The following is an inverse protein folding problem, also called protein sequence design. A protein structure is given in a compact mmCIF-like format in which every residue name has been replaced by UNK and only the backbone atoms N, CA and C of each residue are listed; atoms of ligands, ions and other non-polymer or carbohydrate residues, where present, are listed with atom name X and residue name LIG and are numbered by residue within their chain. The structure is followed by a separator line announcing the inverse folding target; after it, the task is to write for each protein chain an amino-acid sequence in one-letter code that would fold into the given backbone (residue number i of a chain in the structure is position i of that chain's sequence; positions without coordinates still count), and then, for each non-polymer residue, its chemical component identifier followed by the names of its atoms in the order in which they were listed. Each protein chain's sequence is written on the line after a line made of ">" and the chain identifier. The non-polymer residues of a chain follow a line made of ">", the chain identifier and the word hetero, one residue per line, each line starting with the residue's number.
data_IF_297521265116
#
_entry.id   IF_297521265116
#
_cell.length_a   1.000
_cell.length_b   1.000
_cell.length_c   1.000
_cell.angle_alpha   90.00
_cell.angle_beta   90.00
_cell.angle_gamma   90.00
#
_symmetry.space_group_name_H-M   'P 1'
#
loop_
_entity.id
_entity.type
_entity.pdbx_description
1 polymer ?
#
# COMPACT_ATOMS: atom_id res chain seq x y z
N UNK A 1 2.64 0.68 -15.46
CA UNK A 1 3.25 -0.40 -14.57
C UNK A 1 3.85 -1.33 -15.38
N UNK A 2 3.28 -1.81 -16.41
CA UNK A 2 3.60 -2.90 -17.23
C UNK A 2 5.30 -1.89 -18.04
N UNK A 3 5.38 -0.70 -18.25
CA UNK A 3 6.54 -0.72 -19.00
C UNK A 3 7.52 0.01 -17.68
N UNK A 4 7.55 -0.63 -16.40
CA UNK A 4 8.08 -0.01 -15.49
C UNK A 4 9.38 -1.46 -15.50
N UNK A 5 10.40 -0.54 -15.52
CA UNK A 5 11.51 -1.64 -15.22
C UNK A 5 12.74 -1.33 -14.70
N UNK A 6 12.72 -2.26 -13.42
CA UNK A 6 14.01 -2.33 -12.46
C UNK A 6 14.93 -3.40 -12.21
N UNK A 7 16.17 -1.84 -12.26
CA UNK A 7 17.36 -2.96 -12.82
C UNK A 7 17.89 -3.44 -11.89
N UNK A 8 18.15 -5.10 -11.82
CA UNK A 8 18.01 -6.26 -10.82
C UNK A 8 16.92 -6.25 -10.48
N UNK A 9 15.76 -6.34 -10.60
CA UNK A 9 14.27 -7.01 -9.91
C UNK A 9 13.22 -7.43 -10.75
N UNK A 10 13.16 -8.54 -10.89
CA UNK A 10 11.83 -9.10 -11.63
C UNK A 10 10.25 -8.73 -11.03
N UNK A 11 9.66 -8.36 -12.27
CA UNK A 11 8.28 -7.63 -11.29
C UNK A 11 7.44 -8.29 -12.10
N UNK A 12 6.37 -8.94 -10.83
CA UNK A 12 4.77 -9.77 -11.56
C UNK A 12 3.73 -8.07 -10.51
N UNK A 13 3.20 -8.62 -11.15
CA UNK A 13 2.21 -7.67 -11.31
C UNK A 13 0.45 -8.70 -10.84
N UNK A 14 -0.10 -8.28 -9.67
CA UNK A 14 -1.17 -8.86 -9.22
C UNK A 14 -1.94 -8.19 -9.44
N UNK A 15 -3.10 -8.82 -10.50
CA UNK A 15 -4.43 -7.89 -10.11
C UNK A 15 -5.19 -8.52 -9.66
N UNK A 16 -6.59 -7.93 -8.81
CA UNK A 16 -7.44 -8.55 -7.79
C UNK A 16 -8.91 -7.58 -8.71
N UNK A 17 -9.47 -7.92 -9.60
CA UNK A 17 -10.31 -7.62 -10.05
C UNK A 17 -12.26 -8.29 -9.44
N UNK A 18 -12.81 -7.19 -8.72
CA UNK A 18 -13.92 -7.43 -8.26
C UNK A 18 -15.27 -7.74 -8.37
N UNK A 19 -15.39 -7.92 -9.40
CA UNK A 19 -16.39 -8.21 -10.66
C UNK A 19 -16.90 -6.43 -10.70
N UNK A 20 -16.41 -6.18 -11.23
CA UNK A 20 -16.79 -4.57 -11.52
C UNK A 20 -17.72 -4.82 -12.70
N UNK A 21 -18.68 -3.34 -13.34
CA UNK A 21 -19.78 -3.60 -13.72
C UNK A 21 -19.69 -2.21 -15.35
N UNK A 22 -18.37 -1.53 -14.85
CA UNK A 22 -17.90 -0.05 -15.39
C UNK A 22 -16.84 -0.67 -16.37
N UNK A 23 -16.62 -1.61 -16.96
CA UNK A 23 -15.65 -2.14 -18.06
C UNK A 23 -14.55 -2.27 -17.56
N UNK A 24 -14.30 -2.28 -16.20
CA UNK A 24 -12.80 -2.89 -15.69
C UNK A 24 -12.24 -3.75 -15.79
N UNK A 25 -13.41 -4.45 -15.69
CA UNK A 25 -13.22 -6.81 -15.57
C UNK A 25 -12.50 -6.90 -16.99
N UNK A 26 -13.41 -6.23 -18.10
CA UNK A 26 -13.39 -6.76 -19.55
C UNK A 26 -11.61 -6.25 -19.73
N UNK A 27 -11.29 -4.91 -19.37
CA UNK A 27 -9.59 -4.96 -19.12
C UNK A 27 -8.77 -5.18 -18.37
N UNK A 28 -9.41 -5.50 -17.50
CA UNK A 28 -8.24 -6.21 -16.76
C UNK A 28 -8.31 -8.22 -17.75
N UNK A 29 -9.38 -8.25 -18.27
CA UNK A 29 -9.37 -9.71 -18.63
C UNK A 29 -8.01 -9.76 -20.03
N UNK A 30 -8.11 -8.22 -20.79
CA UNK A 30 -7.23 -8.08 -21.88
C UNK A 30 -5.83 -8.26 -21.96
N UNK A 31 -5.78 -8.38 -20.23
CA UNK A 31 -3.97 -8.57 -19.73
C UNK A 31 -3.79 -9.98 -19.13
N UNK A 32 -5.10 -11.22 -19.22
CA UNK A 32 -4.39 -12.05 -18.59
C UNK A 32 -3.62 -13.34 -19.10
N UNK A 33 -3.12 -13.05 -19.99
CA UNK A 33 -1.98 -13.59 -20.78
C UNK A 33 -0.90 -12.89 -21.44
N UNK A 34 -0.32 -11.75 -20.48
CA UNK A 34 0.48 -10.68 -20.09
C UNK A 34 1.55 -11.99 -19.55
N UNK A 35 2.65 -11.51 -19.51
CA UNK A 35 3.92 -12.75 -18.61
C UNK A 35 4.00 -12.47 -17.73
N UNK A 36 3.97 -11.01 -17.53
CA UNK A 36 4.18 -9.94 -16.20
C UNK A 36 2.71 -10.33 -15.01
N UNK A 37 1.41 -10.44 -15.54
CA UNK A 37 0.18 -9.79 -15.13
C UNK A 37 -0.50 -11.31 -14.67
N UNK A 38 -0.39 -12.02 -13.64
CA UNK A 38 -1.85 -12.70 -12.53
C UNK A 38 -2.87 -12.27 -12.27
N UNK A 39 -3.91 -12.26 -13.00
CA UNK A 39 -5.38 -11.43 -12.68
C UNK A 39 -5.82 -12.36 -11.96
N UNK A 40 -6.37 -12.03 -11.07
CA UNK A 40 -7.39 -13.18 -9.89
C UNK A 40 -9.02 -12.50 -10.38
N UNK A 41 -9.71 -13.32 -10.80
CA UNK A 41 -10.69 -12.46 -11.00
C UNK A 41 -12.36 -12.80 -9.77
N UNK A 42 -12.94 -12.01 -8.83
CA UNK A 42 -13.64 -12.71 -8.22
C UNK A 42 -15.05 -12.83 -8.43
N UNK A 43 -16.02 -13.16 -8.01
CA UNK A 43 -17.39 -13.75 -8.43
C UNK A 43 -18.34 -12.14 -8.12
N UNK A 44 -17.59 -11.31 -6.88
CA UNK A 44 -18.45 -10.59 -6.31
C UNK A 44 -17.48 -9.77 -5.09
N UNK A 45 -18.02 -8.36 -5.09
CA UNK A 45 -16.94 -7.17 -4.29
C UNK A 45 -17.25 -7.41 -3.01
N UNK A 46 -16.09 -8.03 -2.39
CA UNK A 46 -15.81 -8.74 -1.02
C UNK A 46 -15.19 -7.99 0.28
N UNK A 47 -14.70 -6.38 -0.89
CA UNK A 47 -13.56 -5.03 -0.51
C UNK A 47 -12.40 -5.35 -0.76
N UNK A 48 -12.04 -4.06 -0.42
CA UNK A 48 -10.35 -4.00 -0.76
C UNK A 48 -9.47 -4.92 -0.20
N UNK A 49 -9.53 -4.92 1.50
CA UNK A 49 -8.63 -6.03 2.17
C UNK A 49 -8.74 -7.09 2.09
N UNK A 50 -10.16 -7.97 1.64
CA UNK A 50 -10.23 -9.27 0.65
C UNK A 50 -9.53 -9.79 -0.18
N UNK A 51 -9.59 -7.86 -1.28
CA UNK A 51 -8.88 -8.54 -2.90
C UNK A 51 -7.48 -8.64 -2.44
N UNK A 52 -7.01 -7.74 -1.54
CA UNK A 52 -5.41 -7.76 -1.00
C UNK A 52 -5.28 -9.04 -0.29
N UNK A 53 -5.46 -9.54 0.37
CA UNK A 53 -5.46 -10.71 0.83
C UNK A 53 -5.51 -11.66 -0.22
N UNK A 54 -6.09 -11.83 -0.96
CA UNK A 54 -5.86 -12.94 -2.13
C UNK A 54 -4.68 -12.67 -2.79
N UNK A 55 -4.54 -11.42 -3.50
CA UNK A 55 -3.57 -10.79 -4.06
C UNK A 55 -2.05 -11.15 -3.43
N UNK A 56 -1.97 -10.64 -1.99
CA UNK A 56 -0.89 -11.92 -0.96
C UNK A 56 -0.78 -13.17 -1.23
N UNK A 57 -1.59 -13.99 -0.99
CA UNK A 57 -1.88 -14.93 -1.18
C UNK A 57 -0.91 -16.11 -2.63
N UNK A 58 -1.23 -15.00 -3.77
CA UNK A 58 -0.79 -15.21 -5.05
C UNK A 58 0.60 -14.92 -5.42
N UNK A 59 1.67 -13.97 -4.36
CA UNK A 59 2.62 -13.34 -4.68
C UNK A 59 3.76 -14.67 -4.52
N UNK A 60 4.54 -14.47 -5.56
CA UNK A 60 6.03 -15.13 -5.51
C UNK A 60 7.01 -14.77 -5.28
N UNK A 61 7.13 -13.20 -5.70
CA UNK A 61 8.47 -12.13 -5.40
C UNK A 61 8.86 -12.10 -3.81
N UNK A 62 10.11 -11.80 -3.31
CA UNK A 62 10.65 -11.59 -2.18
C UNK A 62 10.25 -10.60 -1.27
N UNK A 63 9.38 -9.49 -2.33
CA UNK A 63 9.28 -8.24 -1.99
C UNK A 63 7.87 -7.92 -2.57
N UNK A 64 7.07 -7.38 -1.92
CA UNK A 64 5.78 -6.90 -1.83
C UNK A 64 5.58 -5.70 -1.57
N UNK A 65 4.79 -5.28 -2.70
CA UNK A 65 4.38 -3.66 -2.97
C UNK A 65 2.72 -3.55 -3.30
N UNK A 66 2.20 -2.77 -2.44
CA UNK A 66 0.89 -2.70 -1.90
C UNK A 66 0.30 -1.64 -3.03
N UNK A 67 -0.25 -0.92 -3.84
CA UNK A 67 -0.81 0.41 -4.56
C UNK A 67 -2.11 -0.14 -5.19
N UNK A 68 -2.83 1.17 -4.88
CA UNK A 68 -4.34 1.54 -5.50
C UNK A 68 -4.58 1.41 -7.15
N UNK A 69 -4.63 1.39 -7.67
CA UNK A 69 -5.17 0.80 -9.29
C UNK A 69 -5.15 2.51 -10.20
N UNK A 70 -5.42 4.07 -8.94
CA UNK A 70 -5.58 5.21 -9.66
C UNK A 70 -4.57 6.08 -9.84
N UNK A 71 -3.52 5.40 -10.02
CA UNK A 71 -2.29 6.04 -9.61
C UNK A 71 -2.23 7.15 -9.04
N UNK A 72 -3.10 7.29 -8.30
CA UNK A 72 -2.63 8.56 -7.42
C UNK A 72 -1.10 8.27 -6.91
N UNK A 73 0.06 7.71 -6.72
CA UNK A 73 0.98 6.95 -7.03
C UNK A 73 2.18 7.29 -7.33
N UNK A 74 3.08 7.94 -8.01
CA UNK A 74 4.08 7.98 -8.86
C UNK A 74 4.68 6.44 -8.99
N UNK A 75 5.07 6.07 -10.01
CA UNK A 75 6.07 4.52 -10.42
C UNK A 75 7.67 5.14 -10.64
N UNK A 76 7.39 6.50 -10.37
CA UNK A 76 9.22 6.63 -10.10
C UNK A 76 9.66 6.53 -8.61
N UNK A 77 8.77 6.56 -7.70
CA UNK A 77 9.35 6.04 -6.31
C UNK A 77 9.82 4.34 -5.80
N UNK A 78 8.88 3.73 -6.75
CA UNK A 78 9.56 2.52 -6.97
C UNK A 78 10.93 2.27 -6.28
N UNK A 79 12.06 2.80 -7.05
CA UNK A 79 13.31 2.22 -6.96
C UNK A 79 13.54 2.31 -5.60
N UNK A 80 12.97 3.80 -4.93
CA UNK A 80 13.82 4.13 -3.46
C UNK A 80 13.02 3.23 -2.45
N UNK A 81 11.36 3.05 -2.67
CA UNK A 81 10.94 2.16 -1.34
C UNK A 81 11.60 1.12 -1.87
N UNK A 82 11.99 0.07 -2.71
CA UNK A 82 12.43 -0.81 -2.87
C UNK A 82 14.00 -1.28 -2.83
N UNK A 83 14.69 -0.24 -3.35
CA UNK A 83 16.09 -0.27 -2.74
C UNK A 83 16.38 -0.21 -0.78
N UNK A 84 15.43 0.38 -0.20
CA UNK A 84 15.99 0.24 0.94
C UNK A 84 15.41 -1.37 1.89
N UNK A 85 14.45 -2.01 1.00
CA UNK A 85 14.69 -3.62 0.88
C UNK A 85 15.56 -4.43 0.82
N UNK A 86 16.05 -4.13 -0.82
CA UNK A 86 17.07 -4.90 -1.70
C UNK A 86 18.39 -4.72 -0.48
N UNK A 87 18.64 -3.34 -0.25
CA UNK A 87 20.20 -3.53 0.28
C UNK A 87 20.01 -4.00 2.28
N UNK A 88 18.79 -4.02 2.50
CA UNK A 88 18.94 -5.45 4.00
C UNK A 88 18.72 -4.07 4.82
N UNK A 89 18.72 -2.54 4.27
CA UNK A 89 18.20 -1.25 5.56
C UNK A 89 17.12 -1.36 6.17
N UNK A 90 16.10 -2.18 6.39
CA UNK A 90 14.74 -2.18 6.51
C UNK A 90 14.32 -3.41 5.60
N UNK A 91 13.30 -4.35 6.76
CA UNK A 91 12.52 -5.12 6.10
C UNK A 91 10.86 -4.45 5.68
N UNK A 92 10.63 -3.22 5.91
CA UNK A 92 9.23 -2.93 5.75
C UNK A 92 9.46 -1.34 5.68
N UNK A 93 8.61 -0.67 4.41
CA UNK A 93 8.51 0.81 4.42
C UNK A 93 7.59 0.99 3.89
N UNK A 94 7.30 2.23 4.48
CA UNK A 94 5.67 3.00 4.21
C UNK A 94 6.22 4.39 3.06
N UNK A 95 5.45 4.61 1.93
CA UNK A 95 5.39 5.41 1.25
C UNK A 95 4.32 6.46 1.75
N UNK A 96 4.98 7.96 2.42
CA UNK A 96 4.48 8.77 3.21
C UNK A 96 4.71 9.96 2.32
N UNK A 97 3.34 10.36 2.08
CA UNK A 97 2.58 11.34 1.55
C UNK A 97 3.01 12.56 2.48
N UNK A 98 3.73 12.78 3.30
CA UNK A 98 4.11 13.72 4.40
C UNK A 98 5.41 13.58 4.47
N UNK A 99 6.44 13.89 3.95
CA UNK A 99 7.77 13.12 3.43
C UNK A 99 9.13 14.24 2.74
N UNK A 100 8.54 15.17 1.80
CA UNK A 100 9.40 15.89 1.02
C UNK A 100 9.41 16.72 1.57
N UNK A 101 11.25 17.02 1.84
CA UNK A 101 11.37 18.90 2.15
C UNK A 101 11.28 19.32 3.86
N UNK A 102 10.73 18.30 4.43
CA UNK A 102 9.64 18.76 5.56
C UNK A 102 8.18 19.32 6.00
N UNK A 103 7.78 19.17 4.54
CA UNK A 103 6.42 20.15 4.52
C UNK A 103 5.53 18.75 5.12
N UNK A 104 4.67 19.02 6.12
CA UNK A 104 3.16 18.25 6.30
C UNK A 104 2.52 18.60 5.00
N UNK A 105 2.25 18.12 4.11
CA UNK A 105 0.96 18.42 2.93
C UNK A 105 0.00 17.75 3.68
N UNK A 106 -0.54 19.12 4.19
CA UNK A 106 -2.24 19.01 4.83
C UNK A 106 -2.83 19.12 4.00
N UNK A 107 -4.31 18.19 3.33
CA UNK A 107 -5.21 18.57 2.38
C UNK A 107 -5.83 19.85 2.48
N UNK A 108 -6.09 20.49 1.59
CA UNK A 108 -6.90 21.66 1.36
C UNK A 108 -7.61 21.34 0.34
N UNK A 109 -9.19 21.49 0.92
CA UNK A 109 -10.37 21.91 -0.16
C UNK A 109 -10.77 23.15 -0.30
N UNK A 110 -10.32 23.31 -1.38
CA UNK A 110 -10.85 24.82 -1.93
C UNK A 110 -12.32 25.05 -1.65
N UNK A 111 -12.44 25.94 -0.79
CA UNK A 111 -13.78 26.48 -0.44
C UNK A 111 -14.40 25.93 0.65
N UNK A 112 -13.82 24.86 1.43
CA UNK A 112 -14.08 23.81 2.50
C UNK A 112 -13.49 23.97 3.75
N UNK A 113 -12.98 24.97 4.11
CA UNK A 113 -11.92 24.90 5.25
C UNK A 113 -12.16 24.13 6.60
N UNK A 114 -13.39 23.96 6.81
CA UNK A 114 -13.82 23.43 8.11
C UNK A 114 -13.19 21.61 7.54
N UNK A 115 -13.85 21.05 6.82
CA UNK A 115 -13.56 19.80 6.50
C UNK A 115 -12.51 19.61 5.88
N UNK A 116 -11.15 20.24 5.63
CA UNK A 116 -10.02 20.32 6.09
C UNK A 116 -9.41 20.00 7.00
N UNK A 117 -9.95 20.98 8.00
CA UNK A 117 -9.61 21.23 9.36
C UNK A 117 -9.77 19.29 10.10
N UNK A 118 -11.17 19.56 9.93
CA UNK A 118 -11.67 17.90 10.78
C UNK A 118 -11.30 17.02 10.23
N UNK A 119 -10.42 16.53 8.65
CA UNK A 119 -9.85 15.53 8.08
C UNK A 119 -7.73 15.25 8.56
N UNK A 120 -7.75 16.49 8.61
CA UNK A 120 -6.28 16.82 8.98
C UNK A 120 -6.01 16.77 10.70
N UNK A 121 -7.23 17.06 11.33
CA UNK A 121 -7.43 16.92 13.08
C UNK A 121 -7.59 15.02 12.99
N UNK A 122 -8.37 14.50 12.59
CA UNK A 122 -8.41 13.24 12.21
C UNK A 122 -7.26 12.59 12.25
N UNK A 123 -6.43 12.46 11.09
CA UNK A 123 -5.23 12.20 10.70
C UNK A 123 -4.09 12.34 12.02
N UNK A 124 -4.25 13.45 12.38
CA UNK A 124 -3.50 13.59 13.56
C UNK A 124 -3.67 13.37 15.00
N UNK A 125 -4.73 12.63 15.27
CA UNK A 125 -5.54 11.80 16.03
C UNK A 125 -5.30 10.79 15.85
N UNK A 126 -5.56 9.65 15.21
CA UNK A 126 -5.40 8.53 14.57
C UNK A 126 -3.80 8.26 14.48
N UNK A 127 -3.36 9.15 14.29
CA UNK A 127 -1.78 8.62 13.97
C UNK A 127 -0.88 8.93 15.50
N UNK A 128 -1.25 10.19 16.05
CA UNK A 128 -1.34 9.99 17.35
C UNK A 128 -1.19 8.43 18.63
N UNK A 129 -2.37 8.23 18.15
CA UNK A 129 -3.23 6.97 19.11
C UNK A 129 -2.48 5.79 18.64
N UNK A 130 -1.95 5.43 16.94
CA UNK A 130 -1.11 4.15 16.60
C UNK A 130 0.64 4.16 17.45
N UNK A 131 1.01 5.56 17.24
CA UNK A 131 1.92 5.63 17.94
C UNK A 131 2.10 5.72 19.16
N UNK A 132 1.44 6.18 19.81
CA UNK A 132 1.05 5.93 21.34
C UNK A 132 1.08 4.21 21.57
N UNK A 133 -0.11 3.45 21.55
CA UNK A 133 -0.59 2.86 21.77
C UNK A 133 1.00 1.35 21.31
N UNK A 134 1.50 1.75 19.56
CA UNK A 134 2.67 0.66 19.36
C UNK A 134 3.96 1.15 19.83
N UNK A 135 4.03 2.47 20.42
CA UNK A 135 5.26 2.99 20.29
C UNK A 135 5.78 2.96 19.96
N UNK A 136 5.13 4.08 18.43
CA UNK A 136 5.78 4.13 16.92
C UNK A 136 6.21 5.73 17.00
N UNK A 137 6.52 6.05 15.96
CA UNK A 137 7.18 7.60 15.16
C UNK A 137 6.72 7.88 13.84
N UNK A 138 5.22 7.51 13.62
CA UNK A 138 4.80 7.59 12.30
C UNK A 138 4.14 8.76 11.73
N UNK A 139 4.09 9.49 10.58
CA UNK A 139 3.96 10.36 10.09
C UNK A 139 2.39 10.24 9.26
N UNK A 140 2.30 8.92 8.44
CA UNK A 140 1.42 8.83 7.36
C UNK A 140 1.17 7.33 7.70
N UNK A 141 0.95 6.64 8.81
CA UNK A 141 0.49 5.53 8.86
C UNK A 141 -0.89 4.63 7.97
N UNK A 142 -1.64 6.25 7.55
CA UNK A 142 -2.87 5.36 6.45
C UNK A 142 -2.25 5.49 5.22
N UNK A 143 -0.86 5.54 5.05
CA UNK A 143 -0.43 5.32 3.09
C UNK A 143 -1.18 3.93 2.53
N UNK A 144 -1.07 3.90 1.74
CA UNK A 144 -1.65 2.74 0.95
C UNK A 144 -0.35 2.03 0.20
N UNK A 145 0.38 2.74 -0.17
CA UNK A 145 2.05 2.26 -0.67
C UNK A 145 2.97 2.16 0.62
N UNK A 146 2.65 0.54 0.83
CA UNK A 146 3.16 -0.31 1.44
C UNK A 146 4.08 -1.53 1.03
N UNK A 147 5.00 -1.39 1.22
CA UNK A 147 6.49 -1.97 0.77
C UNK A 147 6.88 -2.64 1.93
N UNK A 148 7.04 -4.21 1.80
CA UNK A 148 7.53 -5.13 2.78
C UNK A 148 8.16 -6.86 2.32
N UNK A 149 9.20 -7.31 2.59
CA UNK A 149 9.37 -8.33 2.35
C UNK A 149 8.31 -9.00 2.72
N UNK A 150 8.64 -10.10 1.68
CA UNK A 150 6.93 -11.34 1.62
C UNK A 150 7.01 -12.02 3.18
N UNK A 151 8.31 -12.79 3.44
CA UNK A 151 8.53 -13.39 4.47
C UNK A 151 7.90 -12.54 6.21
N UNK A 152 8.01 -11.08 5.81
CA UNK A 152 6.94 -10.56 6.96
C UNK A 152 5.47 -10.79 7.04
N UNK A 153 5.06 -11.78 6.31
CA UNK A 153 3.99 -12.25 6.49
C UNK A 153 3.54 -13.75 7.10
N UNK A 154 4.26 -14.12 7.37
CA UNK A 154 4.91 -15.41 8.04
C UNK A 154 3.76 -15.35 8.86
N UNK A 155 3.26 -16.76 9.44
CA UNK A 155 2.44 -17.01 10.73
C UNK A 155 1.65 -15.69 10.75
N UNK A 156 1.03 -14.53 10.19
CA UNK A 156 0.15 -13.97 9.99
C UNK A 156 -1.45 -14.51 9.40
N UNK A 157 -2.37 -14.19 10.48
CA UNK A 157 -3.46 -14.52 9.93
C UNK A 157 -4.03 -13.05 9.14
N UNK A 158 -4.92 -12.87 8.46
CA UNK A 158 -5.62 -11.35 8.18
C UNK A 158 -7.72 -11.49 8.17
N UNK A 159 -7.94 -10.99 9.25
CA UNK A 159 -9.48 -10.91 9.13
C UNK A 159 -10.39 -9.60 9.01
N UNK A 160 -9.34 -8.65 7.96
CA UNK A 160 -9.96 -7.10 7.48
C UNK A 160 -10.57 -7.32 5.73
N UNK A 161 -11.96 -6.85 5.38
CA UNK A 161 -12.20 -7.37 4.23
C UNK A 161 -12.21 -5.94 3.31
N UNK A 162 -12.16 -4.60 4.21
CA UNK A 162 -12.66 -3.37 3.61
C UNK A 162 -11.13 -2.74 3.64
N UNK A 163 -11.26 -1.35 4.18
CA UNK A 163 -10.22 -0.18 4.10
C UNK A 163 -9.26 -0.28 5.21
N UNK A 164 -10.31 -0.81 6.24
CA UNK A 164 -9.57 -1.32 7.73
C UNK A 164 -8.32 -2.49 7.50
N UNK A 165 -8.01 -2.99 6.56
CA UNK A 165 -7.14 -4.39 6.17
C UNK A 165 -5.63 -3.82 6.16
N UNK A 166 -5.48 -2.08 6.03
CA UNK A 166 -4.31 -1.20 5.58
C UNK A 166 -3.85 -0.95 7.22
N UNK A 167 -4.58 -0.97 8.36
CA UNK A 167 -4.39 -0.74 9.61
C UNK A 167 -3.92 -1.69 10.45
N UNK A 168 -4.74 -2.89 9.79
CA UNK A 168 -4.93 -4.44 10.31
C UNK A 168 -2.87 -5.14 9.96
N UNK A 169 -2.50 -4.56 8.92
CA UNK A 169 -1.42 -5.26 7.98
C UNK A 169 -0.22 -4.01 9.08
N UNK A 170 -0.30 -3.02 9.02
CA UNK A 170 0.14 -2.42 9.62
C UNK A 170 0.75 -2.57 10.99
N UNK A 171 -0.44 -2.60 11.68
CA UNK A 171 -0.63 -3.05 13.39
C UNK A 171 0.25 -4.66 13.74
N UNK A 172 -0.44 -5.67 12.85
CA UNK A 172 0.25 -6.83 12.68
C UNK A 172 1.22 -7.20 12.63
N UNK A 173 2.05 -6.42 11.69
CA UNK A 173 3.50 -6.02 11.40
C UNK A 173 4.68 -5.25 12.54
N UNK A 174 4.06 -4.44 12.93
CA UNK A 174 4.61 -3.61 13.91
C UNK A 174 4.94 -4.40 15.36
N UNK A 175 3.76 -5.31 15.52
CA UNK A 175 3.36 -6.18 16.53
C UNK A 175 4.01 -7.23 16.46
N UNK A 176 4.65 -8.23 15.42
CA UNK A 176 5.55 -9.29 14.98
C UNK A 176 6.94 -8.47 15.22
N UNK A 177 7.16 -7.40 15.27
CA UNK A 177 8.64 -6.43 15.76
C UNK A 177 8.63 -5.73 14.74
N UNK A 178 8.69 -5.69 13.52
CA UNK A 178 8.57 -5.04 12.17
C UNK A 178 8.80 -3.34 12.76
N UNK A 179 9.90 -2.54 12.28
CA UNK A 179 9.76 -0.89 12.34
C UNK A 179 9.71 -0.56 10.83
N UNK A 180 8.16 0.04 10.48
CA UNK A 180 8.00 0.67 8.98
C UNK A 180 9.19 1.76 9.08
N UNK A 181 10.13 2.20 7.55
CA UNK A 181 10.93 3.16 7.95
C UNK A 181 9.57 4.21 6.60
N UNK A 182 9.38 5.26 6.82
CA UNK A 182 8.59 6.16 6.17
C UNK A 182 9.35 7.02 5.14
N UNK A 183 9.24 6.94 3.70
CA UNK A 183 10.28 7.25 2.75
C UNK A 183 9.09 8.58 2.05
N UNK A 184 9.78 9.16 1.14
CA UNK A 184 8.80 10.51 1.18
C UNK A 184 8.45 9.72 -0.72
N UNK A 185 6.87 9.93 -0.90
CA UNK A 185 6.55 9.56 -1.92
C UNK A 185 5.67 11.01 -2.98
N UNK A 186 5.75 10.98 -4.52
CA UNK A 186 4.95 11.79 -4.92
C UNK A 186 3.62 11.23 -4.90
N UNK A 187 2.21 12.49 -4.52
CA UNK A 187 0.69 12.04 -4.19
C UNK A 187 0.28 13.62 -4.46
#
# INVERSE_FOLDING_TARGET
>A
LLLKELPDLQLEIIVVESNSMDGTRERALSYRDHPRVKLILEDQPRGKGHAVRAGLKATTGDYVLIQDADLEYDLEDYDALLEALVTGRTAFVLGSRHGGHNIWKMRQFTGQHGLSLFVNFGHWFFSTLINVLFFQRLRDPFTMFKVFRRDCLYALEFECNRFDFDFELLIKLIRKGYRPVELPVNY
#
